data_IF_089924668261
#
_entry.id   IF_089924668261
#
_cell.length_a   1.000
_cell.length_b   1.000
_cell.length_c   1.000
_cell.angle_alpha   90.00
_cell.angle_beta   90.00
_cell.angle_gamma   90.00
#
_symmetry.space_group_name_H-M   'P 1'
#
loop_
_entity.id
_entity.type
_entity.pdbx_description
1 polymer ?
#
# COMPACT_ATOMS: atom_id res chain seq x y z
N UNK A 1 -24.11 10.38 -3.10
CA UNK A 1 -22.97 11.40 -2.10
C UNK A 1 -22.06 10.96 -2.74
N UNK A 2 -21.21 11.89 -1.94
CA UNK A 2 -19.95 11.62 -2.72
C UNK A 2 -18.74 11.21 -1.44
N UNK A 3 -17.94 10.34 -1.82
CA UNK A 3 -16.69 9.49 -0.65
C UNK A 3 -15.59 9.98 -0.59
N UNK A 4 -14.91 9.56 -0.34
CA UNK A 4 -13.37 10.12 -0.25
C UNK A 4 -12.31 8.90 -0.39
N UNK A 5 -11.68 8.17 -1.18
CA UNK A 5 -10.68 7.29 -1.05
C UNK A 5 -9.01 8.02 -1.04
N UNK A 6 -8.50 7.54 0.40
CA UNK A 6 -7.39 7.91 0.42
C UNK A 6 -6.48 6.62 0.09
N UNK A 7 -5.26 6.79 -0.89
CA UNK A 7 -4.46 5.92 -1.39
C UNK A 7 -3.04 6.08 -0.82
N UNK A 8 -2.30 4.85 -0.24
CA UNK A 8 -1.15 4.77 0.46
C UNK A 8 -0.24 3.89 -0.66
N UNK A 9 1.10 3.64 0.04
CA UNK A 9 2.03 2.39 -1.38
C UNK A 9 1.14 1.38 -0.60
N UNK A 10 1.68 0.97 0.99
CA UNK A 10 0.99 -0.41 0.84
C UNK A 10 2.17 -1.04 2.07
N UNK A 11 1.79 -1.96 2.29
CA UNK A 11 3.09 -2.96 3.24
C UNK A 11 2.63 -4.33 3.86
N UNK A 12 3.65 -5.06 3.49
CA UNK A 12 3.37 -6.38 3.76
C UNK A 12 2.50 -6.90 4.81
N UNK A 13 1.73 -7.64 4.54
CA UNK A 13 0.75 -8.49 4.85
C UNK A 13 0.91 -8.54 6.78
N UNK A 14 2.04 -9.42 6.85
CA UNK A 14 2.46 -9.94 8.20
C UNK A 14 4.23 -9.93 7.91
N UNK A 15 4.62 -10.31 9.25
CA UNK A 15 6.16 -10.68 9.38
C UNK A 15 6.62 -12.11 8.57
N UNK A 16 5.67 -12.83 7.99
CA UNK A 16 6.25 -13.88 7.92
C UNK A 16 7.03 -14.08 6.44
N UNK A 17 7.89 -14.38 5.30
CA UNK A 17 9.40 -14.58 4.65
C UNK A 17 8.17 -14.37 3.16
N UNK A 18 7.22 -15.43 3.42
CA UNK A 18 6.09 -15.15 2.48
C UNK A 18 5.70 -13.97 1.94
N UNK A 19 5.03 -13.42 3.18
CA UNK A 19 4.42 -12.36 2.61
C UNK A 19 5.16 -11.20 1.88
N UNK A 20 6.28 -11.11 2.74
CA UNK A 20 7.55 -9.92 2.69
C UNK A 20 7.65 -10.03 1.19
N UNK A 21 8.03 -11.92 0.43
CA UNK A 21 8.36 -11.77 -0.78
C UNK A 21 7.39 -11.29 -1.52
N UNK A 22 6.32 -11.54 -1.09
CA UNK A 22 4.52 -11.29 -1.99
C UNK A 22 4.85 -9.63 -2.34
N UNK A 23 4.96 -8.98 -0.99
CA UNK A 23 4.93 -7.59 -0.91
C UNK A 23 6.13 -7.19 -1.77
N UNK A 24 7.35 -7.24 -1.63
CA UNK A 24 8.47 -6.89 -3.03
C UNK A 24 8.46 -7.50 -4.26
N UNK A 25 7.74 -8.53 -4.80
CA UNK A 25 7.77 -8.69 -5.81
C UNK A 25 6.71 -8.06 -6.56
N UNK A 26 5.40 -7.76 -5.83
CA UNK A 26 4.28 -7.04 -6.38
C UNK A 26 4.65 -5.34 -6.54
N UNK A 27 5.32 -5.26 -5.80
CA UNK A 27 6.08 -3.53 -5.79
C UNK A 27 6.92 -3.28 -6.82
N UNK A 28 8.14 -4.58 -6.71
CA UNK A 28 9.49 -4.39 -7.70
C UNK A 28 8.97 -4.61 -9.27
N UNK A 29 7.48 -5.49 -9.29
CA UNK A 29 7.13 -5.93 -11.06
C UNK A 29 6.68 -4.52 -11.25
N UNK A 30 6.18 -3.34 -10.76
CA UNK A 30 5.47 -2.76 -10.88
C UNK A 30 6.88 -1.50 -11.90
N UNK A 31 6.58 -1.27 -13.14
CA UNK A 31 7.02 -0.22 -14.33
C UNK A 31 7.52 0.52 -14.37
N UNK A 32 6.55 1.28 -13.50
CA UNK A 32 6.95 2.98 -12.45
C UNK A 32 7.86 2.68 -11.44
N UNK A 33 8.34 1.40 -11.01
CA UNK A 33 9.11 1.31 -10.07
C UNK A 33 10.55 0.88 -10.42
N UNK A 34 10.46 0.21 -11.39
CA UNK A 34 11.82 -0.63 -11.94
C UNK A 34 11.59 -0.55 -13.60
N UNK A 35 11.68 0.76 -14.35
CA UNK A 35 11.47 0.93 -15.61
C UNK A 35 12.85 0.01 -16.45
N UNK A 36 12.36 -1.00 -16.22
CA UNK A 36 13.09 -2.29 -17.61
C UNK A 36 12.30 -2.82 -18.51
N UNK A 37 12.52 -3.48 -19.43
CA UNK A 37 11.55 -4.83 -20.32
C UNK A 37 11.20 -5.63 -19.45
N UNK A 38 9.74 -5.68 -19.58
CA UNK A 38 9.17 -6.68 -18.72
C UNK A 38 9.64 -8.20 -18.32
N UNK A 39 10.46 -8.62 -19.68
CA UNK A 39 11.00 -9.79 -19.58
C UNK A 39 12.34 -9.82 -18.48
N UNK A 40 13.19 -8.77 -18.82
CA UNK A 40 14.84 -8.42 -17.90
C UNK A 40 14.44 -8.17 -16.23
N UNK A 41 13.06 -7.45 -16.42
CA UNK A 41 12.25 -7.00 -14.56
C UNK A 41 11.56 -8.32 -13.97
N UNK A 42 11.11 -9.65 -14.65
CA UNK A 42 10.71 -10.67 -14.02
C UNK A 42 11.76 -11.50 -13.79
N UNK A 43 12.85 -11.11 -14.51
CA UNK A 43 14.03 -12.09 -14.22
C UNK A 43 14.87 -11.71 -13.10
N UNK A 44 14.86 -10.63 -12.72
CA UNK A 44 16.11 -9.61 -12.06
C UNK A 44 14.57 -9.98 -10.50
N UNK A 45 13.43 -9.67 -10.52
CA UNK A 45 13.13 -9.47 -9.36
C UNK A 45 12.61 -10.78 -8.76
N UNK A 46 12.68 -11.98 -9.79
CA UNK A 46 11.87 -13.18 -9.09
C UNK A 46 12.83 -13.85 -8.36
N UNK A 47 14.34 -13.79 -9.52
CA UNK A 47 15.69 -14.59 -9.20
C UNK A 47 16.62 -13.98 -8.37
N UNK A 48 16.96 -12.59 -8.65
CA UNK A 48 18.03 -12.11 -7.91
C UNK A 48 17.31 -11.13 -6.76
N UNK A 49 16.19 -9.89 -7.10
CA UNK A 49 16.03 -9.33 -5.63
C UNK A 49 15.57 -9.55 -4.67
N UNK A 50 14.17 -10.27 -5.03
CA UNK A 50 13.27 -10.68 -3.79
C UNK A 50 13.95 -11.83 -3.03
N UNK A 51 14.72 -12.57 -3.51
CA UNK A 51 15.24 -13.84 -2.67
C UNK A 51 16.50 -13.39 -1.87
N UNK A 52 17.08 -12.20 -2.16
CA UNK A 52 18.45 -12.04 -1.84
C UNK A 52 17.52 -10.32 -0.74
N UNK A 53 16.68 -9.70 -1.22
CA UNK A 53 16.43 -9.00 0.32
C UNK A 53 14.70 -8.85 0.44
N UNK A 54 14.65 -10.36 0.20
CA UNK A 54 13.51 -10.55 1.81
C UNK A 54 13.88 -10.50 2.94
N UNK A 55 14.81 -10.82 3.61
CA UNK A 55 15.31 -11.36 4.68
C UNK A 55 15.47 -9.82 5.49
N UNK A 56 16.15 -8.94 4.61
CA UNK A 56 16.94 -7.42 5.10
C UNK A 56 15.18 -7.22 5.17
N UNK A 57 14.40 -6.83 4.32
CA UNK A 57 13.26 -6.30 4.09
C UNK A 57 12.64 -6.61 5.61
N UNK A 58 12.42 -8.03 5.83
CA UNK A 58 11.65 -8.35 7.34
C UNK A 58 12.07 -7.92 8.33
N UNK A 59 13.59 -8.36 8.31
CA UNK A 59 14.46 -7.22 9.73
C UNK A 59 14.26 -5.65 9.58
N UNK A 60 13.95 -5.41 8.49
CA UNK A 60 13.63 -3.49 8.86
C UNK A 60 12.18 -3.46 9.02
N UNK A 61 11.27 -4.21 8.58
CA UNK A 61 10.07 -4.47 9.52
C UNK A 61 9.56 -4.91 10.35
N UNK A 62 10.45 -5.89 10.90
CA UNK A 62 10.63 -6.09 12.13
C UNK A 62 10.97 -5.06 13.25
N UNK A 63 11.74 -4.08 13.30
CA UNK A 63 11.99 -2.81 13.89
C UNK A 63 10.88 -2.07 14.40
N UNK A 64 10.02 -2.06 13.08
CA UNK A 64 9.09 -0.64 13.32
C UNK A 64 7.39 -1.87 13.56
N UNK A 65 7.65 -2.39 13.29
CA UNK A 65 5.90 -3.21 13.46
C UNK A 65 5.24 -3.30 14.99
N UNK A 66 4.07 -3.06 14.75
CA UNK A 66 3.58 -3.31 16.26
C UNK A 66 2.69 -4.41 16.38
N UNK A 67 2.31 -4.44 17.24
CA UNK A 67 0.88 -5.19 17.98
C UNK A 67 0.06 -5.62 17.13
N UNK A 68 -0.66 -4.02 16.63
CA UNK A 68 -1.53 -3.81 15.33
C UNK A 68 -1.32 -4.05 14.13
N UNK A 69 -0.11 -4.45 13.89
CA UNK A 69 0.49 -4.67 12.53
C UNK A 69 1.22 -3.32 11.93
N UNK A 70 1.38 -3.19 10.80
CA UNK A 70 2.47 -1.96 10.49
C UNK A 70 1.92 -0.68 10.24
N UNK A 71 2.81 0.52 10.85
CA UNK A 71 2.34 1.41 10.68
C UNK A 71 1.70 2.61 9.75
N UNK A 72 2.08 1.84 8.71
CA UNK A 72 1.53 2.91 7.34
C UNK A 72 -0.17 2.64 7.36
N UNK A 73 -0.44 1.42 7.37
CA UNK A 73 -1.51 0.70 7.53
C UNK A 73 -2.11 1.50 8.72
N UNK A 74 -1.82 1.40 9.87
CA UNK A 74 -2.76 2.04 10.90
C UNK A 74 -2.99 3.06 11.01
N UNK A 75 -1.47 4.03 10.14
CA UNK A 75 -1.95 5.61 9.90
C UNK A 75 -2.57 5.90 9.28
N UNK A 76 -2.72 5.41 7.60
CA UNK A 76 -3.69 5.53 7.02
C UNK A 76 -5.29 5.22 7.57
N UNK A 77 -5.28 4.50 8.15
CA UNK A 77 -6.58 4.00 8.68
C UNK A 77 -7.23 5.51 10.07
N UNK A 78 -6.13 5.96 10.27
CA UNK A 78 -6.36 6.57 11.45
C UNK A 78 -6.52 8.09 10.83
N UNK A 79 -5.47 8.73 10.11
CA UNK A 79 -6.16 9.57 8.83
C UNK A 79 -7.26 9.71 8.17
N UNK A 80 -7.77 8.64 8.08
CA UNK A 80 -9.29 8.39 7.11
C UNK A 80 -10.10 8.72 8.45
N UNK A 81 -10.31 8.25 9.30
CA UNK A 81 -11.22 8.11 10.53
C UNK A 81 -11.07 9.94 11.07
N UNK A 82 -10.30 10.36 10.93
CA UNK A 82 -10.12 11.41 11.59
C UNK A 82 -10.20 12.65 10.24
N UNK A 83 -10.58 12.46 8.98
CA UNK A 83 -10.77 13.38 7.77
C UNK A 83 -12.62 12.69 7.81
N UNK A 84 -13.15 11.76 7.69
CA UNK A 84 -14.57 11.29 8.20
C UNK A 84 -14.90 12.59 8.83
N UNK A 85 -14.61 12.14 10.23
CA UNK A 85 -15.46 12.87 11.44
C UNK A 85 -15.10 14.56 10.99
N UNK A 86 -13.79 14.95 10.17
CA UNK A 86 -14.06 16.39 10.18
C UNK A 86 -15.06 17.09 8.45
N UNK A 87 -15.32 16.10 7.76
CA UNK A 87 -16.06 16.39 6.75
C UNK A 87 -17.19 16.13 6.49
N UNK A 88 -17.54 14.73 7.44
CA UNK A 88 -18.62 14.28 7.67
C UNK A 88 -19.59 13.60 6.34
N UNK A 89 -18.22 12.94 5.63
CA UNK A 89 -18.91 11.87 4.68
C UNK A 89 -17.88 11.01 4.90
N UNK A 90 -18.07 9.86 3.85
CA UNK A 90 -17.57 8.44 3.95
C UNK A 90 -15.82 8.81 3.15
N UNK A 91 -15.13 7.66 3.97
CA UNK A 91 -14.00 7.72 3.83
C UNK A 91 -13.47 6.82 4.35
N UNK A 92 -12.82 5.98 2.85
CA UNK A 92 -11.88 4.51 3.13
C UNK A 92 -10.51 4.90 2.52
N UNK A 93 -9.82 3.78 3.27
CA UNK A 93 -8.26 3.28 2.36
C UNK A 93 -8.33 2.81 1.50
N UNK A 94 -7.47 2.56 0.53
CA UNK A 94 -6.42 1.58 -0.34
C UNK A 94 -5.40 1.62 -0.49
N UNK A 95 -4.54 0.69 -0.44
CA UNK A 95 -3.41 0.82 -0.90
C UNK A 95 -3.10 0.13 -2.44
N UNK A 96 -2.07 0.65 -2.89
CA UNK A 96 -1.35 0.47 -4.37
C UNK A 96 -0.85 -1.32 -4.64
N UNK A 97 -0.51 -1.96 -3.42
CA UNK A 97 0.16 -2.77 -3.10
C UNK A 97 -0.40 -3.49 -2.39
N UNK A 98 -1.06 -5.06 -2.12
CA UNK A 98 -1.70 -5.47 -1.29
C UNK A 98 -2.88 -5.10 -0.59
N UNK A 99 -3.39 -5.60 0.21
CA UNK A 99 -4.88 -5.28 0.56
C UNK A 99 -4.97 -4.02 1.83
N UNK A 100 -6.10 -3.08 1.74
CA UNK A 100 -6.95 -2.85 1.07
C UNK A 100 -6.84 -2.69 -0.35
N UNK A 101 -7.16 -3.29 -1.19
CA UNK A 101 -6.90 -2.83 -2.74
C UNK A 101 -7.61 -1.65 -3.24
N UNK A 102 -7.25 -0.80 -4.46
CA UNK A 102 -8.21 0.26 -4.62
C UNK A 102 -9.59 -0.27 -4.61
N UNK A 103 -9.71 -1.79 -5.74
CA UNK A 103 -11.23 -1.75 -5.84
C UNK A 103 -11.84 -2.36 -5.06
N UNK A 104 -11.37 -3.02 -3.67
CA UNK A 104 -11.92 -2.86 -2.53
C UNK A 104 -13.08 -1.86 -1.63
N UNK A 105 -11.59 -0.63 -1.95
CA UNK A 105 -11.93 0.27 -1.40
C UNK A 105 -13.24 1.04 -2.03
N UNK A 106 -13.27 1.24 -3.19
CA UNK A 106 -14.34 1.97 -4.46
C UNK A 106 -15.35 1.08 -4.09
N UNK A 107 -15.69 -0.05 -4.14
CA UNK A 107 -16.23 -0.85 -3.92
C UNK A 107 -17.46 -1.02 -2.06
N UNK A 108 -16.32 -0.41 -1.15
CA UNK A 108 -16.61 -0.34 0.08
C UNK A 108 -17.39 1.19 0.47
N UNK A 109 -16.78 2.09 -0.65
CA UNK A 109 -17.78 3.48 -0.45
C UNK A 109 -18.90 3.12 -1.57
N UNK A 110 -19.14 2.31 -2.22
CA UNK A 110 -20.22 1.93 -2.89
C UNK A 110 -21.26 1.71 -2.48
N UNK A 111 -21.18 0.60 -1.16
CA UNK A 111 -21.77 -0.03 -0.08
C UNK A 111 -22.41 0.83 0.89
N UNK A 112 -21.16 2.07 0.45
CA UNK A 112 -21.82 3.27 2.24
C UNK A 112 -22.90 3.84 1.11
N UNK A 113 -23.22 4.01 -0.32
CA UNK A 113 -24.12 4.95 -0.45
C UNK A 113 -23.49 5.92 -1.53
N UNK A 114 -22.23 5.88 -1.72
CA UNK A 114 -21.55 7.13 -2.71
C UNK A 114 -21.49 6.55 -4.13
N UNK A 115 -21.79 7.48 -4.72
CA UNK A 115 -22.30 7.17 -6.30
C UNK A 115 -20.90 8.53 -7.15
N UNK A 116 -20.24 9.31 -6.15
CA UNK A 116 -18.97 9.71 -6.80
C UNK A 116 -17.96 9.64 -5.92
N UNK A 117 -16.99 9.58 -5.98
CA UNK A 117 -15.55 9.26 -5.37
C UNK A 117 -14.54 10.61 -5.48
N UNK A 118 -14.01 10.96 -4.62
CA UNK A 118 -13.08 11.62 -5.10
C UNK A 118 -11.35 11.05 -4.28
N UNK A 119 -10.43 11.00 -4.95
CA UNK A 119 -9.48 10.06 -4.24
C UNK A 119 -7.83 11.24 -4.15
N UNK A 120 -7.42 10.38 -3.53
CA UNK A 120 -5.97 11.57 -3.22
C UNK A 120 -4.65 10.22 -2.72
N UNK A 121 -3.43 10.47 -3.51
CA UNK A 121 -2.51 9.56 -2.84
C UNK A 121 -1.83 10.22 -1.31
N UNK A 122 -1.71 9.62 -0.56
CA UNK A 122 -0.83 10.14 0.10
C UNK A 122 0.67 9.84 -0.14
N UNK A 123 1.41 10.57 -0.12
CA UNK A 123 2.46 10.81 0.02
C UNK A 123 3.46 11.14 0.84
N UNK A 124 4.66 11.07 1.10
CA UNK A 124 5.78 12.01 2.34
C UNK A 124 6.01 13.08 1.13
N UNK A 125 6.33 14.19 1.80
CA UNK A 125 7.71 15.57 1.39
C UNK A 125 8.81 14.70 1.04
N UNK A 126 9.21 13.46 0.67
CA UNK A 126 10.38 13.11 0.78
C UNK A 126 11.18 12.61 -0.45
N UNK A 127 10.20 13.46 -1.53
CA UNK A 127 10.61 13.17 -2.99
C UNK A 127 11.58 13.29 -2.97
N UNK A 128 12.72 13.85 -2.32
CA UNK A 128 14.31 14.17 -3.31
C UNK A 128 14.83 12.60 -2.43
N UNK A 129 13.87 11.81 -2.28
CA UNK A 129 14.89 10.28 -2.40
C UNK A 129 14.91 10.06 -3.11
N UNK A 130 14.41 10.25 -4.40
CA UNK A 130 15.26 9.89 -5.67
C UNK A 130 16.64 9.84 -5.49
#
# INVERSE_FOLDING_TARGET
MKGVLLINLGSPENLEISSIKKYLKEFLSDEYVLDLPKFLRNILVNFIIVPFRSPKTKEAYESIWTENGSPLIINTKLISKKLEDKIQKPVETSMRYQKPSIEEGIKNLIRRGCNAVSYTHLTLPTKRIV
#
